data_IF_811606660071
#
_entry.id   IF_811606660071
#
_cell.length_a   1.000
_cell.length_b   1.000
_cell.length_c   1.000
_cell.angle_alpha   90.00
_cell.angle_beta   90.00
_cell.angle_gamma   90.00
#
_symmetry.space_group_name_H-M   'P 1'
#
loop_
_entity.id
_entity.type
_entity.pdbx_description
1 polymer ?
#
# COMPACT_ATOMS: atom_id res chain seq x y z
N UNK A 1 -16.70 -20.75 23.74
CA UNK A 1 -16.93 -19.67 24.82
C UNK A 1 -17.67 -18.84 23.85
N UNK A 2 -19.17 -18.58 24.01
CA UNK A 2 -20.00 -17.65 22.96
C UNK A 2 -20.14 -16.63 24.08
N UNK A 3 -19.96 -14.98 23.71
CA UNK A 3 -20.48 -14.63 24.58
C UNK A 3 -21.81 -13.37 23.62
N UNK A 4 -22.83 -13.35 23.67
CA UNK A 4 -23.77 -12.82 23.17
C UNK A 4 -24.63 -14.01 21.91
N UNK A 5 -23.62 -15.22 22.01
CA UNK A 5 -24.64 -16.29 21.28
C UNK A 5 -24.28 -17.67 22.14
N UNK A 6 -25.17 -18.57 21.94
CA UNK A 6 -25.10 -19.95 22.27
C UNK A 6 -24.53 -20.83 21.37
N UNK A 7 -23.95 -20.09 19.79
CA UNK A 7 -23.83 -21.37 18.57
C UNK A 7 -22.21 -20.52 18.45
N UNK A 8 -21.10 -20.72 18.73
CA UNK A 8 -20.07 -19.93 18.58
C UNK A 8 -19.41 -20.65 17.46
N UNK A 9 -18.91 -19.66 16.53
CA UNK A 9 -18.44 -20.26 14.98
C UNK A 9 -17.10 -20.19 15.68
N UNK A 10 -16.28 -19.95 16.50
CA UNK A 10 -14.86 -19.82 16.64
C UNK A 10 -14.92 -20.23 18.76
N UNK A 11 -13.49 -20.64 18.91
CA UNK A 11 -13.39 -21.27 20.45
C UNK A 11 -13.85 -20.44 20.69
N UNK A 12 -13.77 -18.68 20.70
CA UNK A 12 -13.82 -17.57 21.37
C UNK A 12 -14.52 -16.79 20.09
N UNK A 13 -16.32 -16.61 20.23
CA UNK A 13 -17.10 -15.64 19.34
C UNK A 13 -17.56 -14.88 20.07
N UNK A 14 -18.02 -13.44 20.49
CA UNK A 14 -18.17 -12.16 21.01
C UNK A 14 -19.32 -11.42 19.83
N UNK A 15 -20.73 -11.61 20.22
CA UNK A 15 -21.81 -10.88 19.20
C UNK A 15 -21.57 -9.21 19.98
N UNK A 16 -20.75 -8.27 19.18
CA UNK A 16 -21.53 -6.82 19.70
C UNK A 16 -19.67 -6.43 19.58
N UNK A 17 -19.50 -5.31 20.77
CA UNK A 17 -18.30 -4.68 20.81
C UNK A 17 -17.54 -5.63 21.86
N UNK A 18 -15.69 -5.28 20.86
CA UNK A 18 -14.93 -5.62 22.65
C UNK A 18 -14.22 -4.25 23.15
N UNK A 19 -14.36 -3.88 23.82
CA UNK A 19 -13.31 -3.04 24.53
C UNK A 19 -12.17 -3.77 25.84
N UNK A 20 -10.85 -3.45 25.61
CA UNK A 20 -10.44 -4.01 26.31
C UNK A 20 -9.14 -2.88 26.59
N UNK A 21 -8.70 -3.07 28.35
CA UNK A 21 -7.63 -1.74 28.83
C UNK A 21 -6.38 -1.94 28.79
N UNK A 22 -6.05 -3.56 28.16
CA UNK A 22 -5.03 -3.90 27.85
C UNK A 22 -4.25 -4.56 26.78
N UNK A 23 -3.74 -5.74 26.11
CA UNK A 23 -3.19 -6.06 24.62
C UNK A 23 -3.87 -7.08 23.85
N UNK A 24 -4.53 -6.88 23.01
CA UNK A 24 -4.87 -8.25 22.31
C UNK A 24 -3.44 -8.48 21.79
N UNK A 25 -2.38 -9.63 22.33
CA UNK A 25 -1.53 -9.90 22.11
C UNK A 25 -1.35 -11.46 20.66
N UNK A 26 -0.78 -11.36 19.70
CA UNK A 26 -0.97 -12.12 18.59
C UNK A 26 0.23 -13.17 18.93
N UNK A 27 0.86 -14.59 19.66
CA UNK A 27 1.86 -15.10 19.92
C UNK A 27 3.26 -15.16 18.29
N UNK A 28 4.28 -14.52 18.54
CA UNK A 28 4.84 -13.83 17.27
C UNK A 28 6.23 -14.65 17.67
N UNK A 29 7.11 -14.87 18.45
CA UNK A 29 8.00 -15.23 18.71
C UNK A 29 9.26 -16.30 18.10
N UNK A 30 10.24 -16.11 17.58
CA UNK A 30 10.95 -16.58 16.62
C UNK A 30 10.97 -18.30 16.94
N UNK A 31 10.62 -18.49 17.87
CA UNK A 31 10.80 -20.32 18.44
C UNK A 31 9.34 -20.80 18.00
N UNK A 32 8.05 -19.77 18.09
CA UNK A 32 7.29 -20.78 17.00
C UNK A 32 6.69 -20.69 15.72
N UNK A 33 7.63 -19.94 14.98
CA UNK A 33 8.36 -20.21 13.63
C UNK A 33 9.44 -20.76 12.78
N UNK A 34 8.97 -21.25 11.61
CA UNK A 34 9.94 -21.42 10.56
C UNK A 34 10.12 -21.07 9.25
N UNK A 35 10.49 -21.60 8.69
CA UNK A 35 10.75 -21.26 6.89
C UNK A 35 9.99 -19.41 6.30
N UNK A 36 11.07 -19.24 7.15
CA UNK A 36 11.00 -17.60 6.51
C UNK A 36 11.14 -17.35 5.22
N UNK A 37 9.98 -16.38 4.84
CA UNK A 37 10.02 -15.71 3.30
C UNK A 37 9.79 -14.68 3.36
N UNK A 38 10.51 -13.70 2.82
CA UNK A 38 9.96 -12.02 2.98
C UNK A 38 8.50 -11.85 1.47
N UNK A 39 7.81 -10.73 1.76
CA UNK A 39 6.87 -11.21 1.38
C UNK A 39 7.01 -9.76 -0.17
N UNK A 40 6.77 -9.79 -1.47
CA UNK A 40 6.84 -8.90 -2.59
C UNK A 40 6.09 -9.03 -2.65
N UNK A 41 6.59 -7.84 -3.89
CA UNK A 41 4.98 -7.27 -4.67
C UNK A 41 3.98 -6.73 -3.71
N UNK A 42 4.10 -6.38 -2.84
CA UNK A 42 3.15 -6.10 -1.47
C UNK A 42 2.78 -5.12 -1.88
N UNK A 43 3.00 -3.73 -2.55
CA UNK A 43 2.39 -2.68 -3.03
C UNK A 43 1.54 -2.80 -3.81
N UNK A 44 2.28 -3.30 -5.25
CA UNK A 44 1.20 -3.61 -6.63
C UNK A 44 0.11 -4.84 -5.87
N UNK A 45 -0.11 -5.78 -4.90
CA UNK A 45 -0.93 -6.11 -4.56
C UNK A 45 -1.81 -5.51 -3.35
N UNK A 46 -1.35 -4.72 -2.91
CA UNK A 46 -2.12 -3.49 -1.84
C UNK A 46 -2.90 -2.47 -3.09
N UNK A 47 -2.32 -2.47 -3.89
CA UNK A 47 -2.88 -1.04 -5.24
C UNK A 47 -4.15 -1.97 -5.61
N UNK A 48 -4.23 -3.19 -5.47
CA UNK A 48 -5.72 -3.68 -6.19
C UNK A 48 -7.04 -3.97 -5.13
N UNK A 49 -6.36 -3.41 -3.95
CA UNK A 49 -7.35 -3.55 -2.82
C UNK A 49 -8.04 -1.97 -2.75
N UNK A 50 -9.66 -2.31 -2.69
CA UNK A 50 -10.54 -1.29 -2.52
C UNK A 50 -11.26 -0.99 -1.05
N UNK A 51 -10.72 -0.03 -0.28
CA UNK A 51 -11.01 0.24 1.16
C UNK A 51 -12.88 0.91 0.24
N UNK A 52 -13.89 0.46 1.34
CA UNK A 52 -14.92 0.98 1.04
C UNK A 52 -15.82 1.07 2.39
N UNK A 53 -16.67 2.26 1.89
CA UNK A 53 -18.08 2.40 2.98
C UNK A 53 -18.90 1.42 2.50
N UNK A 54 -19.59 1.24 3.49
CA UNK A 54 -20.76 -0.07 4.30
C UNK A 54 -21.81 -0.25 5.00
N UNK A 55 -22.74 -0.47 5.03
CA UNK A 55 -24.03 -0.82 6.28
C UNK A 55 -24.41 -1.90 5.84
N UNK A 56 -24.44 -2.33 7.27
CA UNK A 56 -24.77 -3.95 7.00
C UNK A 56 -26.27 -4.13 6.97
N UNK A 57 -26.21 -5.25 6.67
CA UNK A 57 -27.41 -6.03 6.28
C UNK A 57 -28.94 -5.97 7.15
N UNK A 58 -29.26 -5.32 8.20
CA UNK A 58 -29.37 -5.56 9.65
C UNK A 58 -30.87 -6.44 9.73
N UNK A 59 -31.75 -6.02 8.84
CA UNK A 59 -33.21 -6.89 8.59
C UNK A 59 -33.19 -8.52 7.92
N UNK A 60 -32.16 -8.38 7.01
CA UNK A 60 -31.66 -9.64 6.39
C UNK A 60 -30.96 -10.73 7.21
N UNK A 61 -29.82 -10.58 8.10
CA UNK A 61 -29.58 -11.28 9.16
C UNK A 61 -29.69 -10.76 11.00
N UNK A 62 -31.17 -10.32 11.31
CA UNK A 62 -31.16 -9.99 12.79
C UNK A 62 -30.24 -10.56 13.93
N UNK A 63 -30.00 -12.04 13.87
CA UNK A 63 -29.43 -12.82 14.45
C UNK A 63 -28.00 -12.28 15.15
N UNK A 64 -27.48 -11.40 13.71
CA UNK A 64 -26.49 -11.03 14.19
C UNK A 64 -25.69 -9.82 14.55
N UNK A 65 -26.85 -9.40 15.40
CA UNK A 65 -26.70 -7.88 15.74
C UNK A 65 -25.92 -6.82 15.16
N UNK A 66 -25.88 -6.71 13.82
CA UNK A 66 -24.72 -5.94 13.77
C UNK A 66 -25.46 -4.25 13.74
N UNK A 67 -24.08 -3.55 13.61
CA UNK A 67 -24.44 -2.20 13.66
C UNK A 67 -25.17 -1.50 12.48
N UNK A 68 -26.05 -0.57 13.13
CA UNK A 68 -27.09 0.17 11.88
C UNK A 68 -26.17 1.06 11.50
N UNK A 69 -25.24 1.92 12.18
CA UNK A 69 -23.80 2.77 11.40
C UNK A 69 -23.19 2.29 10.24
N UNK A 70 -23.10 3.42 9.45
CA UNK A 70 -22.40 2.92 8.43
C UNK A 70 -20.88 3.42 8.95
N UNK A 71 -20.14 1.97 8.32
CA UNK A 71 -19.19 1.24 8.69
C UNK A 71 -17.66 1.96 7.22
N UNK A 72 -16.99 1.17 7.73
CA UNK A 72 -15.24 1.36 6.84
C UNK A 72 -14.55 -0.34 6.81
N UNK A 73 -14.11 -0.15 5.76
CA UNK A 73 -13.51 -1.82 5.51
C UNK A 73 -13.03 -1.95 3.96
N UNK A 74 -13.40 -3.45 4.59
CA UNK A 74 -12.78 -4.28 2.68
C UNK A 74 -13.97 -5.81 3.15
N UNK A 75 -14.13 -6.09 0.92
CA UNK A 75 -14.83 -7.24 1.26
C UNK A 75 -13.70 -8.40 1.19
N UNK A 76 -14.22 -9.44 2.17
CA UNK A 76 -13.37 -10.43 2.50
C UNK A 76 -12.91 -10.56 1.27
N UNK A 77 -13.51 -11.66 0.62
CA UNK A 77 -13.16 -12.33 -0.90
C UNK A 77 -12.53 -11.54 -1.90
N UNK A 78 -12.63 -10.03 -1.57
CA UNK A 78 -11.06 -9.37 -2.50
C UNK A 78 -9.61 -9.52 -1.95
N UNK A 79 -10.20 -9.53 -0.61
CA UNK A 79 -8.65 -9.82 0.35
C UNK A 79 -8.50 -11.56 0.15
N UNK A 80 -8.89 -12.25 0.11
CA UNK A 80 -9.18 -13.73 -0.17
C UNK A 80 -8.15 -14.14 -1.65
N UNK A 81 -8.42 -13.23 -2.75
CA UNK A 81 -7.81 -13.38 -4.13
C UNK A 81 -6.63 -13.22 -3.70
N UNK A 82 -5.91 -12.40 -2.83
CA UNK A 82 -4.72 -11.82 -3.04
C UNK A 82 -3.60 -12.44 -1.86
N UNK A 83 -4.33 -12.56 -0.59
CA UNK A 83 -4.18 -12.57 0.71
C UNK A 83 -4.87 -13.80 1.40
N UNK A 84 -5.22 -15.16 0.70
CA UNK A 84 -6.07 -15.75 1.21
C UNK A 84 -5.61 -16.05 2.76
N UNK A 85 -4.50 -15.97 3.19
CA UNK A 85 -3.68 -16.26 5.41
C UNK A 85 -4.14 -15.06 6.01
N UNK A 86 -5.20 -14.02 5.30
CA UNK A 86 -5.42 -13.48 6.26
C UNK A 86 -7.35 -13.23 6.58
N UNK A 87 -7.96 -14.16 5.85
CA UNK A 87 -8.96 -14.13 5.74
C UNK A 87 -9.68 -15.83 6.28
N UNK A 88 -10.07 -15.82 7.28
CA UNK A 88 -10.86 -16.76 8.02
C UNK A 88 -12.31 -17.27 7.12
N UNK A 89 -12.69 -18.16 6.90
CA UNK A 89 -13.62 -18.70 6.84
C UNK A 89 -14.54 -19.78 7.90
N UNK A 90 -15.79 -19.75 8.11
CA UNK A 90 -16.34 -20.07 9.12
C UNK A 90 -17.07 -21.36 9.10
N UNK A 91 -17.96 -22.33 9.39
CA UNK A 91 -18.80 -23.39 9.60
C UNK A 91 -19.79 -23.00 8.19
N UNK A 92 -20.19 -21.83 8.38
CA UNK A 92 -21.50 -21.50 7.35
C UNK A 92 -20.64 -20.78 6.17
N UNK A 93 -19.88 -20.87 6.15
CA UNK A 93 -19.56 -19.97 4.83
C UNK A 93 -18.80 -18.64 4.82
N UNK A 94 -19.42 -17.72 5.58
CA UNK A 94 -18.75 -16.78 6.34
C UNK A 94 -17.75 -16.19 6.39
N UNK A 95 -17.32 -15.46 5.96
CA UNK A 95 -15.72 -14.59 5.85
C UNK A 95 -15.75 -13.56 6.51
N UNK A 96 -14.68 -13.64 7.29
CA UNK A 96 -14.32 -12.30 8.50
C UNK A 96 -12.31 -12.22 8.22
N UNK A 97 -12.53 -11.00 8.22
CA UNK A 97 -10.55 -10.50 8.26
C UNK A 97 -9.88 -10.21 9.47
N UNK A 98 -8.82 -10.85 9.37
CA UNK A 98 -7.63 -10.92 10.32
C UNK A 98 -7.22 -9.20 9.70
N UNK A 99 -7.53 -7.97 9.98
CA UNK A 99 -6.66 -6.97 9.74
C UNK A 99 -5.53 -7.01 10.37
N UNK A 100 -4.97 -7.12 11.53
CA UNK A 100 -3.39 -7.54 12.14
C UNK A 100 -2.52 -7.95 11.14
N UNK A 101 -2.73 -9.15 10.48
CA UNK A 101 -2.22 -9.88 9.19
C UNK A 101 -1.60 -8.76 8.29
N UNK A 102 -2.46 -7.57 8.03
CA UNK A 102 -2.26 -6.92 6.99
C UNK A 102 -1.14 -5.87 7.18
N UNK A 103 -0.72 -5.86 8.25
CA UNK A 103 0.20 -4.58 8.99
C UNK A 103 1.80 -5.27 8.34
N UNK A 104 2.13 -6.38 8.11
CA UNK A 104 3.61 -6.67 7.40
C UNK A 104 3.17 -6.50 5.71
N UNK A 105 2.29 -6.56 5.07
CA UNK A 105 2.12 -6.41 3.81
C UNK A 105 2.22 -4.94 3.93
N UNK A 106 1.23 -4.19 4.35
CA UNK A 106 1.38 -2.42 4.32
C UNK A 106 3.31 -1.97 4.53
N UNK A 107 3.55 -2.62 5.76
CA UNK A 107 5.68 -2.46 6.03
C UNK A 107 6.03 -2.48 4.74
N UNK A 108 5.98 -3.87 4.10
CA UNK A 108 6.67 -3.87 3.01
C UNK A 108 6.06 -3.25 1.41
N UNK A 109 4.98 -2.75 1.46
CA UNK A 109 4.17 -2.01 0.25
C UNK A 109 5.27 -0.45 0.58
N UNK A 110 5.22 -0.36 1.71
CA UNK A 110 5.60 1.45 1.84
C UNK A 110 7.52 1.32 1.96
N UNK A 111 7.56 -0.07 1.89
CA UNK A 111 9.51 0.11 1.68
C UNK A 111 9.39 -0.06 0.21
N UNK A 112 8.65 -0.85 -0.52
CA UNK A 112 9.02 -0.76 -2.00
C UNK A 112 8.75 0.44 -2.88
N UNK A 113 7.36 0.98 -1.85
CA UNK A 113 7.30 2.36 -2.47
C UNK A 113 8.18 3.96 -1.89
N UNK A 114 9.02 3.58 -1.28
CA UNK A 114 9.90 4.36 -0.75
C UNK A 114 11.29 3.93 -1.66
N UNK A 115 11.68 2.65 -2.08
CA UNK A 115 12.48 2.51 -3.00
C UNK A 115 12.07 3.27 -4.74
N UNK A 116 11.19 3.11 -5.02
CA UNK A 116 10.22 3.70 -6.10
C UNK A 116 10.54 5.15 -6.18
N UNK A 117 10.94 5.88 -4.79
CA UNK A 117 10.70 7.37 -4.81
C UNK A 117 12.14 7.63 -4.93
N UNK A 118 12.82 7.28 -4.40
CA UNK A 118 14.39 7.07 -4.43
C UNK A 118 14.92 6.70 -5.64
N UNK A 119 14.45 6.28 -6.25
CA UNK A 119 14.43 5.77 -7.37
C UNK A 119 14.45 7.12 -8.81
N UNK A 120 13.24 7.27 -8.83
CA UNK A 120 13.07 8.55 -9.81
C UNK A 120 13.15 9.86 -9.11
N UNK A 121 13.54 9.92 -7.60
CA UNK A 121 14.24 11.37 -7.18
C UNK A 121 16.10 10.93 -7.90
N UNK A 122 17.06 10.04 -8.14
CA UNK A 122 17.56 9.87 -8.86
C UNK A 122 18.08 10.33 -10.33
N UNK A 123 16.87 10.03 -10.71
CA UNK A 123 16.32 10.20 -12.02
C UNK A 123 16.04 11.08 -12.98
N UNK A 124 15.39 12.32 -11.26
CA UNK A 124 15.58 13.40 -11.34
C UNK A 124 17.08 14.54 -11.70
N UNK A 125 17.34 14.23 -10.38
CA UNK A 125 19.03 14.62 -10.29
C UNK A 125 19.85 14.59 -11.32
N UNK A 126 19.49 13.00 -12.23
CA UNK A 126 20.47 13.24 -13.24
C UNK A 126 20.07 14.02 -14.59
N UNK A 127 18.54 14.48 -14.65
CA UNK A 127 17.97 14.82 -15.50
C UNK A 127 18.57 16.50 -15.65
N UNK A 128 18.24 16.79 -14.46
CA UNK A 128 18.24 18.24 -13.64
C UNK A 128 19.88 18.57 -14.17
N UNK A 129 21.17 17.79 -13.88
CA UNK A 129 22.62 17.72 -14.39
C UNK A 129 22.83 17.99 -15.70
N UNK A 130 21.93 16.35 -16.53
CA UNK A 130 22.35 17.09 -17.89
C UNK A 130 21.79 18.42 -18.15
N UNK A 131 20.19 18.87 -18.21
CA UNK A 131 19.81 20.07 -18.56
C UNK A 131 20.65 21.06 -18.42
N UNK A 132 21.26 21.23 -17.58
CA UNK A 132 22.30 22.47 -17.13
C UNK A 132 23.68 21.85 -18.17
N UNK A 133 23.69 21.13 -18.61
CA UNK A 133 25.34 20.44 -19.05
C UNK A 133 24.93 21.80 -20.67
N UNK A 134 23.76 20.88 -21.25
CA UNK A 134 23.24 21.25 -22.21
C UNK A 134 22.97 22.83 -23.03
N UNK A 135 22.46 23.51 -21.42
CA UNK A 135 22.36 24.78 -21.27
C UNK A 135 23.45 25.00 -21.64
N UNK A 136 24.32 25.13 -20.54
CA UNK A 136 26.31 25.56 -21.00
C UNK A 136 26.16 25.43 -22.61
N UNK A 137 26.58 24.28 -23.06
CA UNK A 137 27.29 24.04 -24.40
C UNK A 137 26.48 24.93 -25.02
N UNK A 138 24.98 25.11 -25.45
CA UNK A 138 24.11 26.13 -26.10
C UNK A 138 24.50 27.61 -25.51
N UNK A 139 24.80 28.09 -24.92
CA UNK A 139 25.60 28.97 -24.56
C UNK A 139 26.74 29.33 -24.99
N UNK A 140 27.50 28.52 -24.91
CA UNK A 140 28.62 28.26 -25.68
C UNK A 140 28.98 28.07 -27.29
N UNK A 141 28.31 27.94 -27.55
CA UNK A 141 27.68 27.48 -28.95
C UNK A 141 27.43 29.04 -29.65
N UNK A 142 26.18 29.73 -28.98
CA UNK A 142 25.74 30.71 -29.35
C UNK A 142 27.16 31.98 -29.29
N UNK A 143 27.82 31.71 -28.34
CA UNK A 143 29.05 32.83 -28.23
C UNK A 143 29.90 32.41 -29.56
N UNK A 144 30.34 31.42 -29.67
CA UNK A 144 31.01 30.94 -30.66
C UNK A 144 30.39 31.07 -32.27
N UNK A 145 29.33 31.38 -32.26
CA UNK A 145 28.90 31.52 -33.35
C UNK A 145 28.44 33.30 -33.83
N UNK A 146 28.36 34.02 -32.57
CA UNK A 146 28.36 35.57 -32.44
C UNK A 146 30.01 35.86 -33.01
N UNK A 147 31.01 35.03 -32.28
CA UNK A 147 32.05 35.36 -32.65
C UNK A 147 32.46 35.30 -34.16
N UNK A 148 32.55 34.04 -34.56
CA UNK A 148 32.24 33.55 -36.14
C UNK A 148 31.50 35.10 -36.97
N UNK A 149 30.29 35.27 -36.63
CA UNK A 149 29.66 36.19 -37.54
C UNK A 149 30.99 37.48 -37.30
N UNK A 150 31.18 37.70 -35.88
CA UNK A 150 32.06 39.35 -35.99
C UNK A 150 33.57 39.26 -37.13
N UNK A 151 34.03 38.09 -37.00
CA UNK A 151 35.19 37.61 -37.65
C UNK A 151 35.03 37.87 -39.42
N UNK A 152 33.87 36.96 -39.57
CA UNK A 152 33.01 37.77 -40.79
C UNK A 152 33.10 39.11 -41.80
N UNK A 153 32.19 39.68 -40.60
CA UNK A 153 31.93 40.81 -40.83
C UNK A 153 33.64 41.97 -41.14
N UNK A 154 34.42 41.96 -40.18
CA UNK A 154 35.41 42.35 -40.34
C UNK A 154 36.40 41.61 -41.60
N UNK A 155 36.38 40.61 -42.11
CA UNK A 155 37.07 40.47 -43.46
C UNK A 155 36.66 41.00 -44.72
N UNK A 156 35.12 40.74 -44.23
CA UNK A 156 34.81 41.67 -45.71
C UNK A 156 34.68 42.89 -45.50
N UNK A 157 35.37 43.92 -45.19
CA UNK A 157 35.03 45.28 -44.87
C UNK A 157 37.00 45.51 -45.98
N UNK A 158 36.76 44.53 -46.81
CA UNK A 158 37.99 44.98 -47.46
C UNK A 158 37.92 45.33 -48.96
#
# INVERSE_FOLDING_TARGET
MGIGTTTPAQRLSVTGNICYTGTIGACSDRRYKTDFTPLRGSLAKVGLLQGLYYTWRTEEFPEKEFPAERQLGFIAQDIEALFPEVVLTDAQGYKSVDYGRLTPVLVEAVKELNALVQEQQATISEQHTTLNTLRTQLDANTALMQQLQSVLEAQGRK
#
